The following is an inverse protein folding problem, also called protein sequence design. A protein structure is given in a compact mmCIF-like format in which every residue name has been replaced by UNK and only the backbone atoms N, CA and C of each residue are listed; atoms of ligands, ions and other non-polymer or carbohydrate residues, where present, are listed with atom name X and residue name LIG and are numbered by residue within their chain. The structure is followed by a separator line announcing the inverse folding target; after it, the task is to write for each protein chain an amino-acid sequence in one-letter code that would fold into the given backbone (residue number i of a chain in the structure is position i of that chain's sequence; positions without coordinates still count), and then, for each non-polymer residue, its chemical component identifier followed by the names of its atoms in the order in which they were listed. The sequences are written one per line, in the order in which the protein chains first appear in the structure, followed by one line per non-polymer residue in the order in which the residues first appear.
data_IF_145167860423
#
_entry.id   IF_145167860423
#
_cell.length_a   1.000
_cell.length_b   1.000
_cell.length_c   1.000
_cell.angle_alpha   90.00
_cell.angle_beta   90.00
_cell.angle_gamma   90.00
#
_symmetry.space_group_name_H-M   'P 1'
#
loop_
_entity.id
_entity.type
_entity.pdbx_description
1 polymer ?
#
# COMPACT_ATOMS: atom_id res chain seq x y z
N UNK A 1 1.75 -6.35 -17.52
CA UNK A 1 0.64 -5.74 -18.08
C UNK A 1 -0.11 -4.42 -16.90
N UNK A 2 -0.38 -4.09 -17.77
CA UNK A 2 -0.69 -2.23 -17.51
C UNK A 2 -2.11 -3.23 -16.85
N UNK A 3 -2.46 -2.66 -15.82
CA UNK A 3 -4.15 -3.10 -15.20
C UNK A 3 -5.06 -1.50 -15.43
N UNK A 4 -6.23 -1.36 -16.04
CA UNK A 4 -6.93 -0.16 -15.95
C UNK A 4 -8.06 -0.62 -14.79
N UNK A 5 -7.84 0.41 -13.44
CA UNK A 5 -9.32 0.46 -13.28
C UNK A 5 -10.24 1.60 -13.38
N UNK A 6 -11.08 1.78 -13.18
CA UNK A 6 -12.10 2.16 -13.08
C UNK A 6 -12.59 2.52 -11.93
N UNK A 7 -12.69 3.78 -10.64
CA UNK A 7 -12.79 3.87 -9.07
C UNK A 7 -14.05 4.96 -9.16
N UNK A 8 -14.87 4.48 -8.83
CA UNK A 8 -15.87 5.58 -8.60
C UNK A 8 -16.24 6.22 -6.80
N UNK A 9 -15.34 7.60 -6.73
CA UNK A 9 -15.84 7.84 -5.22
C UNK A 9 -16.50 9.69 -5.22
N UNK A 10 -16.72 9.47 -4.05
CA UNK A 10 -17.37 10.73 -3.61
C UNK A 10 -16.63 11.80 -3.24
N UNK A 11 -15.36 11.54 -2.86
CA UNK A 11 -14.09 11.98 -2.44
C UNK A 11 -13.04 12.61 -3.28
N UNK A 12 -13.35 13.78 -3.36
CA UNK A 12 -12.43 14.77 -4.44
C UNK A 12 -10.96 14.76 -4.18
N UNK A 13 -10.71 14.54 -2.73
CA UNK A 13 -9.26 14.78 -2.64
C UNK A 13 -8.55 13.18 -2.88
N UNK A 14 -9.14 12.22 -2.76
CA UNK A 14 -9.37 11.02 -2.98
C UNK A 14 -8.80 10.94 -4.98
N UNK A 15 -10.02 11.60 -5.25
CA UNK A 15 -10.12 11.42 -6.93
C UNK A 15 -8.75 12.15 -7.61
N UNK A 16 -7.98 13.13 -6.92
CA UNK A 16 -7.19 14.04 -7.51
C UNK A 16 -5.83 13.58 -7.18
N UNK A 17 -5.67 12.85 -5.63
CA UNK A 17 -4.42 11.74 -5.20
C UNK A 17 -4.44 10.43 -6.57
N UNK A 18 -5.55 9.67 -6.43
CA UNK A 18 -5.19 7.97 -7.23
C UNK A 18 -5.33 8.31 -8.99
N UNK A 19 -6.02 9.10 -9.44
CA UNK A 19 -6.60 8.92 -10.92
C UNK A 19 -6.12 9.76 -11.26
N UNK A 20 -5.36 8.59 -12.38
CA UNK A 20 -4.46 9.64 -14.22
C UNK A 20 -5.50 10.29 -14.64
N UNK A 21 -6.61 10.14 -14.55
CA UNK A 21 -7.70 11.11 -15.14
C UNK A 21 -9.14 11.10 -14.60
N UNK A 22 -9.88 12.25 -14.05
CA UNK A 22 -10.87 11.97 -13.40
C UNK A 22 -12.30 12.47 -14.53
N UNK A 23 -13.01 11.37 -14.18
CA UNK A 23 -14.36 11.92 -14.95
C UNK A 23 -15.13 12.73 -13.70
N UNK A 24 -15.87 13.45 -13.99
CA UNK A 24 -16.98 14.76 -13.08
C UNK A 24 -17.97 14.04 -14.03
N UNK A 25 -19.26 13.79 -13.09
CA UNK A 25 -20.56 13.25 -13.61
C UNK A 25 -21.60 14.22 -13.25
N UNK A 26 -22.83 14.83 -14.03
CA UNK A 26 -23.69 15.37 -12.67
C UNK A 26 -25.15 14.88 -13.85
N UNK A 27 -25.86 14.57 -12.78
CA UNK A 27 -27.42 13.65 -13.40
C UNK A 27 -27.27 12.54 -14.65
N UNK A 28 -26.33 11.90 -14.68
CA UNK A 28 -25.62 10.98 -15.50
C UNK A 28 -24.58 11.77 -16.84
N UNK A 29 -24.50 12.66 -17.01
CA UNK A 29 -24.02 13.98 -18.05
C UNK A 29 -22.78 13.63 -17.38
N UNK A 30 -21.60 13.81 -18.25
CA UNK A 30 -20.05 13.88 -18.54
C UNK A 30 -19.44 15.24 -18.72
N UNK A 31 -19.53 16.12 -17.36
CA UNK A 31 -19.43 17.51 -17.02
C UNK A 31 -17.92 17.36 -17.65
N UNK A 32 -16.97 17.05 -16.97
CA UNK A 32 -15.39 17.15 -17.24
C UNK A 32 -14.66 15.91 -17.45
N UNK A 33 -13.51 15.55 -18.35
CA UNK A 33 -12.82 14.93 -18.52
C UNK A 33 -11.66 15.21 -17.93
N UNK A 34 -10.37 15.16 -17.08
CA UNK A 34 -9.14 15.56 -17.42
C UNK A 34 -8.28 15.37 -16.62
N UNK A 35 -7.31 15.39 -16.35
CA UNK A 35 -6.15 15.23 -15.14
C UNK A 35 -6.23 15.98 -14.32
N UNK A 36 -6.11 15.34 -13.15
CA UNK A 36 -6.32 16.30 -11.36
C UNK A 36 -5.70 17.74 -11.77
N UNK A 37 -4.32 17.85 -12.45
CA UNK A 37 -4.05 19.09 -12.60
C UNK A 37 -5.32 20.41 -13.33
N UNK A 38 -5.58 19.46 -14.09
CA UNK A 38 -6.22 20.11 -14.89
C UNK A 38 -7.98 20.35 -14.23
N UNK A 39 -8.59 19.33 -14.01
CA UNK A 39 -9.50 20.18 -13.01
C UNK A 39 -9.52 21.40 -11.79
N UNK A 40 -8.43 21.08 -11.18
CA UNK A 40 -8.50 22.24 -10.36
C UNK A 40 -7.72 23.65 -11.62
N UNK A 41 -6.64 23.70 -12.14
CA UNK A 41 -6.91 24.91 -12.44
C UNK A 41 -7.71 25.58 -13.61
N UNK A 42 -8.07 24.73 -14.69
CA UNK A 42 -8.97 25.04 -15.37
C UNK A 42 -10.47 23.74 -15.51
N UNK A 43 -11.35 24.57 -13.70
CA UNK A 43 -12.48 24.01 -13.88
C UNK A 43 -13.44 24.27 -15.08
N UNK A 44 -13.90 22.90 -15.78
CA UNK A 44 -15.39 23.66 -16.77
C UNK A 44 -16.27 24.13 -16.57
N UNK A 45 -16.61 24.50 -15.02
CA UNK A 45 -18.16 25.19 -14.79
C UNK A 45 -17.60 25.66 -13.04
N UNK A 46 -18.28 26.45 -12.41
CA UNK A 46 -18.36 26.73 -11.31
C UNK A 46 -18.69 25.30 -10.06
N UNK A 47 -19.86 24.43 -10.83
CA UNK A 47 -19.97 23.43 -10.19
C UNK A 47 -18.78 22.47 -9.86
N UNK A 48 -18.04 22.35 -11.11
CA UNK A 48 -16.70 21.45 -11.08
C UNK A 48 -15.91 22.38 -9.87
N UNK A 49 -15.44 23.31 -10.03
CA UNK A 49 -14.67 24.47 -9.04
C UNK A 49 -15.55 23.94 -7.39
N UNK A 50 -16.71 24.05 -7.50
CA UNK A 50 -17.10 23.88 -6.37
C UNK A 50 -16.80 22.64 -5.23
N UNK A 51 -16.93 21.23 -6.29
CA UNK A 51 -16.48 20.27 -5.73
C UNK A 51 -15.57 20.17 -5.07
N UNK A 52 -14.29 20.45 -6.06
CA UNK A 52 -12.76 20.75 -5.77
C UNK A 52 -12.43 21.75 -4.27
N UNK A 53 -12.89 22.69 -4.36
CA UNK A 53 -12.90 23.94 -3.84
C UNK A 53 -13.08 23.99 -1.95
N UNK A 54 -14.37 22.82 -1.16
CA UNK A 54 -14.59 22.72 0.11
C UNK A 54 -13.94 20.78 0.12
N UNK A 55 -13.27 20.86 -0.22
CA UNK A 55 -12.68 19.19 0.16
C UNK A 55 -12.53 19.55 1.78
N UNK A 56 -13.38 18.88 2.76
CA UNK A 56 -13.73 18.39 3.96
C UNK A 56 -12.39 17.40 3.93
N UNK A 57 -11.69 17.77 5.18
CA UNK A 57 -10.33 16.80 5.28
C UNK A 57 -11.23 15.44 5.80
N UNK A 58 -11.20 14.49 4.26
CA UNK A 58 -11.48 13.28 4.75
C UNK A 58 -10.50 12.28 5.78
N UNK A 59 -11.47 12.32 6.68
CA UNK A 59 -10.90 11.20 8.34
C UNK A 59 -9.73 10.16 7.72
N UNK A 60 -9.80 9.59 6.74
CA UNK A 60 -9.29 9.17 6.30
C UNK A 60 -7.75 9.67 6.16
N UNK A 61 -7.58 10.84 5.44
CA UNK A 61 -6.45 11.67 5.77
C UNK A 61 -5.43 11.80 7.14
N UNK A 62 -5.82 11.57 8.34
CA UNK A 62 -5.75 11.62 9.18
C UNK A 62 -5.35 10.18 9.96
N UNK A 63 -6.17 8.67 9.07
CA UNK A 63 -5.26 7.37 9.67
C UNK A 63 -3.63 7.53 9.31
N UNK A 64 -3.19 6.52 10.54
CA UNK A 64 -1.99 6.32 10.44
C UNK A 64 -1.61 4.34 10.20
N UNK A 65 -0.52 4.38 9.35
CA UNK A 65 0.22 3.04 9.13
C UNK A 65 -0.62 1.99 10.17
N UNK A 66 -0.50 2.15 11.37
CA UNK A 66 -0.62 1.82 12.45
C UNK A 66 -1.96 0.92 13.12
N UNK A 67 -2.99 2.05 12.27
CA UNK A 67 -4.97 2.41 12.49
C UNK A 67 -4.89 0.94 11.74
N UNK A 68 -4.31 0.89 10.57
CA UNK A 68 -4.94 0.22 9.38
C UNK A 68 -4.20 -1.23 9.04
N UNK A 69 -3.05 -1.57 9.66
CA UNK A 69 -2.30 -2.70 9.69
C UNK A 69 -2.67 -3.80 9.85
N UNK A 70 -2.72 -5.07 9.39
CA UNK A 70 -2.81 -6.50 9.43
C UNK A 70 -1.24 -6.78 10.86
N UNK A 71 -2.40 -6.94 12.39
CA UNK A 71 -0.99 -7.05 13.36
C UNK A 71 -0.10 -8.54 13.24
N UNK A 72 -0.27 -9.16 12.47
CA UNK A 72 0.02 -10.75 11.70
C UNK A 72 0.98 -10.40 10.95
N UNK A 73 2.22 -9.90 11.41
CA UNK A 73 3.46 -10.40 10.54
C UNK A 73 4.42 -11.83 11.48
N UNK A 74 4.82 -12.51 9.96
CA UNK A 74 5.48 -13.45 10.25
C UNK A 74 6.98 -13.15 10.00
N UNK A 75 8.20 -13.54 10.53
CA UNK A 75 9.84 -12.76 10.36
C UNK A 75 10.33 -14.54 10.40
N UNK A 76 11.41 -14.38 9.66
CA UNK A 76 12.64 -15.00 10.02
C UNK A 76 13.79 -14.33 10.06
N UNK A 77 15.04 -15.10 10.60
CA UNK A 77 16.37 -14.87 10.43
C UNK A 77 17.43 -14.79 9.46
N UNK A 78 18.39 -14.25 9.27
CA UNK A 78 19.31 -14.51 8.36
C UNK A 78 20.13 -15.87 7.96
N UNK A 79 19.42 -16.33 9.08
CA UNK A 79 20.20 -17.69 9.51
C UNK A 79 19.24 -18.77 9.21
N UNK A 80 18.23 -18.54 9.00
CA UNK A 80 16.81 -19.66 8.84
C UNK A 80 16.88 -20.11 7.24
N UNK A 81 16.87 -21.23 7.14
CA UNK A 81 16.64 -22.00 6.27
C UNK A 81 15.87 -21.71 5.20
N UNK A 82 16.08 -21.72 4.01
CA UNK A 82 14.61 -21.51 2.84
C UNK A 82 13.30 -22.21 2.87
N UNK A 83 13.33 -23.71 3.26
CA UNK A 83 12.61 -24.70 3.88
C UNK A 83 11.53 -23.81 5.19
N UNK A 84 12.32 -23.44 6.11
CA UNK A 84 12.05 -22.85 7.38
C UNK A 84 11.06 -21.93 6.53
N UNK A 85 11.02 -20.39 6.32
CA UNK A 85 10.74 -19.69 5.75
C UNK A 85 9.47 -20.16 4.69
N UNK A 86 9.30 -21.26 3.66
CA UNK A 86 8.34 -21.57 2.82
C UNK A 86 7.79 -22.18 3.37
N UNK A 87 7.81 -22.83 4.56
CA UNK A 87 7.02 -23.52 5.29
C UNK A 87 6.28 -22.62 6.11
N UNK A 88 7.04 -21.67 7.32
CA UNK A 88 6.13 -20.52 7.49
C UNK A 88 5.45 -19.84 7.24
N UNK A 89 5.82 -19.19 6.25
CA UNK A 89 4.73 -18.43 4.64
C UNK A 89 3.15 -19.36 4.64
N UNK A 90 3.52 -20.82 4.23
CA UNK A 90 2.54 -21.77 3.73
C UNK A 90 1.32 -21.86 4.80
N UNK A 91 2.08 -22.00 6.26
CA UNK A 91 1.30 -22.19 7.38
C UNK A 91 0.55 -20.97 7.65
N UNK A 92 0.86 -19.63 7.50
CA UNK A 92 0.37 -18.21 7.46
C UNK A 92 -0.82 -18.35 6.23
N UNK A 93 -0.57 -18.76 4.95
CA UNK A 93 -0.87 -18.41 4.03
C UNK A 93 -0.54 -17.44 3.43
N UNK A 94 0.49 -17.20 3.79
CA UNK A 94 1.35 -16.08 2.96
C UNK A 94 2.25 -15.76 2.34
N UNK A 95 2.43 -14.71 1.00
CA UNK A 95 3.37 -15.11 0.14
C UNK A 95 4.94 -14.43 0.28
N UNK A 96 4.95 -13.72 1.53
CA UNK A 96 6.09 -13.14 2.04
C UNK A 96 6.61 -13.50 3.32
N UNK A 97 7.85 -12.76 3.74
CA UNK A 97 8.12 -12.82 4.82
C UNK A 97 8.87 -11.81 5.72
N UNK A 98 8.82 -10.90 6.92
CA UNK A 98 9.88 -9.81 7.06
C UNK A 98 10.94 -10.88 7.47
N UNK A 99 12.64 -10.33 7.29
CA UNK A 99 13.54 -10.86 7.76
C UNK A 99 14.07 -9.76 8.94
N UNK A 100 14.67 -10.24 9.41
CA UNK A 100 14.93 -9.59 10.89
C UNK A 100 16.10 -10.33 11.21
N UNK A 101 17.21 -9.54 12.42
CA UNK A 101 18.26 -9.65 12.66
C UNK A 101 18.08 -10.41 14.39
N UNK A 102 19.04 -10.94 14.65
CA UNK A 102 19.10 -11.36 16.34
C UNK A 102 18.30 -10.03 17.20
N UNK A 103 18.48 -9.17 17.53
CA UNK A 103 17.72 -8.09 18.00
C UNK A 103 16.33 -7.76 17.51
N UNK A 104 15.44 -8.66 16.60
CA UNK A 104 14.45 -8.45 15.61
C UNK A 104 13.95 -6.90 15.20
N UNK A 105 15.47 -6.61 14.86
CA UNK A 105 15.60 -5.46 14.10
C UNK A 105 15.14 -5.95 12.35
N UNK A 106 13.91 -5.15 11.66
CA UNK A 106 13.56 -5.29 11.01
C UNK A 106 14.94 -4.86 9.37
N UNK A 107 15.40 -6.11 8.50
CA UNK A 107 16.67 -5.52 7.68
C UNK A 107 15.68 -5.70 5.95
N UNK A 108 14.52 -6.30 5.60
CA UNK A 108 13.87 -6.38 4.35
C UNK A 108 12.47 -7.60 4.22
N UNK A 109 12.24 -7.76 3.20
CA UNK A 109 11.26 -8.78 2.80
C UNK A 109 11.64 -10.01 1.90
N UNK A 110 11.55 -10.63 2.10
CA UNK A 110 11.26 -12.09 0.80
C UNK A 110 10.37 -12.54 0.06
N UNK A 111 9.74 -12.67 -0.66
CA UNK A 111 8.71 -13.71 -1.51
C UNK A 111 9.42 -14.56 -1.82
N UNK A 112 7.63 -15.37 -1.34
CA UNK A 112 8.02 -16.97 -1.90
C UNK A 112 8.40 -17.49 -3.41
N UNK A 113 8.31 -16.18 -4.24
CA UNK A 113 8.52 -16.77 -5.58
C UNK A 113 9.67 -16.56 -5.92
N UNK A 114 10.60 -15.53 -4.81
CA UNK A 114 11.59 -15.40 -4.77
C UNK A 114 12.33 -16.75 -4.28
N UNK A 115 12.08 -17.01 -3.05
CA UNK A 115 12.48 -17.94 -2.36
C UNK A 115 12.94 -19.48 -2.94
N UNK A 116 11.71 -19.47 -4.32
CA UNK A 116 11.48 -21.44 -4.78
C UNK A 116 12.61 -21.09 -5.33
N UNK A 117 13.43 -19.98 -5.69
CA UNK A 117 14.39 -20.13 -7.01
C UNK A 117 15.84 -20.92 -6.22
N UNK A 118 15.55 -21.02 -5.06
CA UNK A 118 16.91 -21.37 -4.36
C UNK A 118 16.32 -23.21 -3.43
N UNK A 119 17.68 -23.80 -2.90
CA UNK A 119 17.67 -24.85 -2.49
C UNK A 119 17.09 -24.82 -1.08
N UNK A 120 15.97 -25.35 -0.85
CA UNK A 120 15.40 -25.51 0.45
C UNK A 120 16.44 -25.67 1.38
N UNK A 121 17.60 -26.02 1.63
CA UNK A 121 18.86 -26.39 2.45
C UNK A 121 19.59 -24.94 2.76
N UNK A 122 19.21 -23.88 1.39
CA UNK A 122 19.93 -22.82 1.54
C UNK A 122 19.68 -21.87 2.49
N UNK A 123 20.14 -20.96 3.12
CA UNK A 123 20.43 -19.86 4.37
C UNK A 123 19.55 -18.25 3.63
N UNK A 124 18.81 -18.09 4.09
CA UNK A 124 18.48 -16.57 3.82
C UNK A 124 19.62 -15.77 4.02
N UNK A 125 20.17 -15.12 2.66
CA UNK A 125 21.49 -14.11 2.99
C UNK A 125 21.02 -12.35 3.31
N UNK A 126 21.55 -11.43 3.59
CA UNK A 126 21.36 -10.29 2.92
C UNK A 126 20.98 -9.85 1.86
N UNK A 127 21.40 -10.57 0.38
CA UNK A 127 21.72 -9.86 -0.79
C UNK A 127 20.56 -10.50 -1.27
N UNK A 128 19.83 -11.39 -0.74
CA UNK A 128 18.56 -11.64 -1.36
C UNK A 128 17.03 -11.18 -0.44
N UNK A 129 17.72 -10.01 -0.12
CA UNK A 129 16.28 -8.90 0.73
C UNK A 129 16.21 -8.06 -0.66
N UNK A 130 14.68 -7.91 -0.49
CA UNK A 130 13.67 -6.77 -1.23
C UNK A 130 13.80 -5.73 -0.07
N UNK A 131 14.64 -4.40 -0.61
CA UNK A 131 14.66 -3.31 1.03
C UNK A 131 13.95 -2.38 0.00
N UNK A 132 13.51 -2.47 -1.29
CA UNK A 132 12.63 -1.27 -1.63
C UNK A 132 11.54 -1.20 -1.43
N UNK A 133 10.79 -0.32 -1.43
CA UNK A 133 9.26 -0.23 -1.07
C UNK A 133 9.40 -1.40 0.05
N UNK A 134 10.12 -1.88 0.79
CA UNK A 134 9.96 -2.94 1.78
C UNK A 134 8.96 -2.96 2.99
N UNK A 135 9.09 -1.42 3.73
CA UNK A 135 8.03 -1.21 5.13
C UNK A 135 7.97 1.03 4.91
N UNK A 136 6.91 0.98 5.65
CA UNK A 136 6.44 2.03 6.06
C UNK A 136 6.92 1.78 7.91
N UNK A 137 6.71 3.75 8.38
CA UNK A 137 6.28 3.77 10.03
C UNK A 137 5.12 3.58 10.27
N UNK A 138 4.91 3.05 11.92
CA UNK A 138 3.94 3.18 12.13
C UNK A 138 3.17 4.82 12.27
N UNK A 139 3.70 5.72 12.53
CA UNK A 139 2.93 6.77 12.02
C UNK A 139 2.96 7.52 10.79
N UNK A 140 3.37 6.75 9.47
CA UNK A 140 3.58 6.94 7.97
C UNK A 140 2.02 7.22 7.69
N UNK A 141 1.36 8.02 7.31
CA UNK A 141 -0.04 8.85 7.27
C UNK A 141 -0.78 7.53 5.83
N UNK A 142 -2.27 7.59 5.83
CA UNK A 142 -2.64 7.06 4.86
C UNK A 142 -2.28 7.79 3.31
N UNK A 143 -2.33 9.48 3.42
CA UNK A 143 -1.93 9.83 2.59
C UNK A 143 -0.80 9.63 1.17
N UNK A 144 0.62 9.16 2.79
CA UNK A 144 1.86 9.12 2.34
C UNK A 144 1.42 7.33 1.63
N UNK A 145 0.59 6.59 2.31
CA UNK A 145 0.94 5.04 1.67
C UNK A 145 0.25 4.71 0.39
N UNK A 146 -0.68 6.26 -0.28
CA UNK A 146 -0.91 6.00 -1.38
C UNK A 146 -0.04 6.24 -2.27
N UNK A 147 0.83 7.04 -2.04
CA UNK A 147 2.32 7.05 -3.02
C UNK A 147 3.01 6.24 -3.10
N UNK A 148 3.01 5.01 -2.02
CA UNK A 148 3.60 3.72 -2.59
C UNK A 148 2.77 2.53 -2.82
N UNK A 149 1.72 2.81 -2.74
CA UNK A 149 0.62 1.24 -3.50
C UNK A 149 0.30 2.21 -4.54
N UNK A 150 0.55 3.23 -5.17
CA UNK A 150 0.29 3.86 -6.83
C UNK A 150 1.35 2.90 -7.60
N UNK A 151 2.46 2.42 -7.22
CA UNK A 151 3.58 1.62 -8.02
C UNK A 151 2.79 0.16 -7.42
N UNK A 152 2.57 0.03 -8.95
CA UNK A 152 1.83 -1.77 -9.47
C UNK A 152 2.57 -2.60 -8.61
N UNK A 153 3.96 -2.09 -8.59
CA UNK A 153 5.01 -3.32 -8.08
C UNK A 153 4.79 -3.59 -6.37
N UNK A 154 4.40 -2.70 -5.59
CA UNK A 154 4.04 -2.83 -4.43
C UNK A 154 2.95 -3.51 -3.71
N UNK A 155 2.94 -4.32 -3.79
CA UNK A 155 2.00 -5.55 -3.29
C UNK A 155 1.36 -5.57 -1.69
N UNK A 156 2.46 -4.97 -0.63
CA UNK A 156 2.68 -4.80 0.62
C UNK A 156 3.50 -4.45 1.38
N UNK A 157 3.54 -3.54 1.97
CA UNK A 157 4.88 -3.03 3.26
C UNK A 157 4.21 -3.09 5.07
N UNK A 158 5.82 -3.79 4.69
CA UNK A 158 5.64 -4.29 6.26
C UNK A 158 5.48 -2.97 7.26
N UNK A 159 4.93 -2.77 8.40
CA UNK A 159 5.02 -1.78 9.28
C UNK A 159 5.34 -1.73 10.09
N UNK A 160 6.54 -0.69 10.70
CA UNK A 160 7.88 -0.91 12.14
C UNK A 160 7.39 0.46 12.79
N UNK A 161 8.06 0.37 14.09
CA UNK A 161 8.11 1.12 14.85
C UNK A 161 9.26 1.52 14.55
N UNK A 162 9.31 3.03 15.82
CA UNK A 162 10.69 4.01 15.72
C UNK A 162 11.58 3.04 15.54
N UNK A 163 12.23 2.22 15.95
CA UNK A 163 13.17 1.31 16.73
C UNK A 163 13.13 0.24 15.51
N UNK A 164 12.67 0.31 14.59
CA UNK A 164 12.28 -0.75 13.73
C UNK A 164 12.21 -2.31 13.68
N UNK A 165 11.00 -2.33 14.76
CA UNK A 165 10.59 -3.62 14.95
C UNK A 165 9.48 -3.62 14.29
N UNK A 166 8.94 -4.77 13.47
CA UNK A 166 7.72 -5.10 12.81
C UNK A 166 6.78 -4.94 13.79
N UNK A 167 5.77 -4.23 13.25
CA UNK A 167 4.19 -4.34 13.90
C UNK A 167 3.38 -4.98 13.08
N UNK A 168 3.26 -4.92 12.35
CA UNK A 168 1.94 -5.41 10.71
C UNK A 168 2.62 -5.51 9.57
N UNK A 169 1.37 -5.37 8.91
CA UNK A 169 1.55 -5.42 7.48
C UNK A 169 0.50 -5.18 6.36
N UNK A 170 0.66 -3.70 5.83
CA UNK A 170 -0.24 -3.79 5.13
C UNK A 170 -0.46 -3.81 3.44
N UNK A 171 -1.39 -5.00 3.07
CA UNK A 171 -1.53 -5.35 2.24
C UNK A 171 -2.51 -4.52 1.13
N UNK A 172 -1.73 -4.57 -0.32
CA UNK A 172 -3.11 -3.60 -1.45
C UNK A 172 -4.26 -4.00 -0.83
N UNK A 173 -4.84 -5.03 -0.90
CA UNK A 173 -6.11 -5.53 -0.77
C UNK A 173 -6.86 -4.84 0.85
N UNK A 174 -5.80 -4.48 1.59
CA UNK A 174 -6.67 -4.21 3.09
C UNK A 174 -6.29 -2.53 2.89
N UNK A 175 -5.26 -1.94 2.03
CA UNK A 175 -5.36 -0.70 1.66
C UNK A 175 -6.54 -0.44 1.09
N UNK A 176 -7.16 -1.26 -0.01
CA UNK A 176 -8.17 -0.47 -0.93
C UNK A 176 -9.98 -1.15 0.01
N UNK A 177 -9.47 -1.80 0.86
CA UNK A 177 -10.78 -1.97 1.29
C UNK A 177 -11.23 -0.63 2.41
N UNK A 178 -9.98 -0.34 2.88
CA UNK A 178 -10.01 0.58 3.72
C UNK A 178 -10.35 1.84 2.71
N UNK A 179 -9.78 2.05 1.91
CA UNK A 179 -9.98 3.12 0.53
C UNK A 179 -11.51 2.50 0.55
N UNK A 180 -12.31 1.97 -0.01
CA UNK A 180 -13.38 1.95 -0.34
C UNK A 180 -14.57 1.55 0.81
N UNK A 181 -14.52 0.96 2.39
CA UNK A 181 -15.12 1.17 3.30
C UNK A 181 -15.50 2.54 3.74
N UNK A 182 -15.02 3.50 3.58
CA UNK A 182 -15.72 4.60 4.23
C UNK A 182 -16.66 5.38 3.00
N UNK A 183 -16.71 4.70 2.15
CA UNK A 183 -17.75 5.57 0.87
C UNK A 183 -18.79 4.66 0.71
N UNK A 184 -19.12 3.81 1.57
CA UNK A 184 -20.19 3.40 1.64
C UNK A 184 -21.35 3.73 2.60
#
# INVERSE_FOLDING_TARGET
MQKTIVLVTHDMDEALMLADRIIVMKQGEVIQFAKPVDILEKPANEFVKSLFSSSQKTEISTLFAEEIMEERVISVTMNSAVSEALSLMAEHKRRTVAVIDEKNIFKGKISRDFLELFSPSERIDEALLDKENAYVTVDTTFRELIKYFKDERVRELFVVDKEMHPKGLISQQVFLDVLYNQFS
#
